data_IF_307904933845
#
_entry.id   IF_307904933845
#
_cell.length_a   1.000
_cell.length_b   1.000
_cell.length_c   1.000
_cell.angle_alpha   90.00
_cell.angle_beta   90.00
_cell.angle_gamma   90.00
#
_symmetry.space_group_name_H-M   'P 1'
#
loop_
_entity.id
_entity.type
_entity.pdbx_description
1 polymer ?
#
# COMPACT_ATOMS: atom_id res chain seq x y z
N UNK A 1 20.85 10.01 0.02
CA UNK A 1 20.43 10.96 -1.05
C UNK A 1 18.30 10.65 -0.89
N UNK A 2 17.81 9.54 -0.79
CA UNK A 2 16.32 9.27 -1.21
C UNK A 2 15.64 9.46 -0.22
N UNK A 3 16.33 9.13 1.51
CA UNK A 3 15.07 10.33 2.12
C UNK A 3 15.13 11.47 2.64
N UNK A 4 15.88 12.05 2.22
CA UNK A 4 15.50 13.72 2.14
C UNK A 4 14.84 13.79 1.36
N UNK A 5 14.15 13.21 0.30
CA UNK A 5 13.22 13.31 -0.76
C UNK A 5 11.72 12.97 -0.05
N UNK A 6 11.81 12.44 1.34
CA UNK A 6 10.37 12.34 1.99
C UNK A 6 10.36 13.25 3.06
N UNK A 7 11.60 13.53 3.45
CA UNK A 7 11.78 14.72 4.84
C UNK A 7 11.25 15.69 4.67
N UNK A 8 12.06 16.69 3.90
CA UNK A 8 11.44 17.29 3.54
C UNK A 8 10.07 17.84 2.98
N UNK A 9 9.17 17.24 2.00
CA UNK A 9 7.64 17.47 2.56
C UNK A 9 6.82 16.86 3.25
N UNK A 10 7.68 15.98 4.18
CA UNK A 10 6.61 15.71 5.29
C UNK A 10 6.88 16.78 6.55
N UNK A 11 8.26 17.21 6.72
CA UNK A 11 8.46 18.11 7.69
C UNK A 11 7.71 19.85 7.05
N UNK A 12 7.52 20.17 5.68
CA UNK A 12 6.29 21.16 5.37
C UNK A 12 4.93 20.70 5.49
N UNK A 13 4.87 19.54 5.09
CA UNK A 13 3.28 19.46 5.48
C UNK A 13 2.97 19.76 7.00
N UNK A 14 3.68 19.12 8.45
CA UNK A 14 3.90 19.18 9.14
C UNK A 14 3.88 20.75 9.77
N UNK A 15 4.76 21.91 9.16
CA UNK A 15 4.80 22.97 9.48
C UNK A 15 3.10 23.59 8.83
N UNK A 16 2.80 23.31 7.91
CA UNK A 16 1.77 24.10 7.09
C UNK A 16 0.73 23.44 8.24
N UNK A 17 0.30 22.26 8.92
CA UNK A 17 -0.72 21.67 9.91
C UNK A 17 -0.36 22.65 10.87
N UNK A 18 0.71 22.90 11.53
CA UNK A 18 1.03 23.49 12.60
C UNK A 18 0.59 24.94 12.45
N UNK A 19 0.48 25.82 11.59
CA UNK A 19 0.33 26.70 11.27
C UNK A 19 -0.82 27.24 11.31
N UNK A 20 -1.55 26.19 10.49
CA UNK A 20 -3.12 25.97 9.78
C UNK A 20 -4.17 26.16 11.68
N UNK A 21 -3.33 25.58 12.21
CA UNK A 21 -3.99 25.14 13.77
C UNK A 21 -3.21 26.16 14.84
N UNK A 22 -2.37 26.94 14.56
CA UNK A 22 -1.93 28.36 15.21
C UNK A 22 -2.97 29.67 14.91
N UNK A 23 -3.89 29.86 13.72
CA UNK A 23 -4.67 30.85 13.53
C UNK A 23 -5.75 30.78 14.31
N UNK A 24 -5.98 29.41 15.06
CA UNK A 24 -7.27 29.47 15.92
C UNK A 24 -8.72 29.72 15.27
N UNK A 25 -8.89 29.77 13.52
CA UNK A 25 -9.96 29.77 12.81
C UNK A 25 -10.50 28.62 12.38
N UNK A 26 -9.83 27.43 12.87
CA UNK A 26 -10.28 26.12 12.69
C UNK A 26 -10.86 25.82 13.84
N UNK A 27 -12.43 25.71 14.01
CA UNK A 27 -13.02 24.73 14.71
C UNK A 27 -12.61 23.23 15.10
N UNK A 28 -13.17 22.73 16.46
CA UNK A 28 -12.83 21.64 17.01
C UNK A 28 -12.37 20.44 15.54
N UNK A 29 -13.46 20.32 14.98
CA UNK A 29 -13.44 19.03 13.63
C UNK A 29 -12.30 19.50 13.10
N UNK A 30 -12.32 20.80 12.39
CA UNK A 30 -10.84 21.16 11.49
C UNK A 30 -9.69 21.08 12.13
N UNK A 31 -9.37 21.56 13.28
CA UNK A 31 -8.14 20.73 14.37
C UNK A 31 -7.74 19.78 13.85
N UNK A 32 -8.76 18.82 14.27
CA UNK A 32 -8.48 17.20 14.04
C UNK A 32 -8.47 16.52 12.91
N UNK A 33 -8.97 17.66 11.59
CA UNK A 33 -8.61 17.04 10.29
C UNK A 33 -7.21 17.56 10.04
N UNK A 34 -7.13 18.58 10.24
CA UNK A 34 -5.36 19.16 9.79
C UNK A 34 -4.26 18.32 10.22
N UNK A 35 -4.43 17.79 11.30
CA UNK A 35 -4.05 16.66 12.55
C UNK A 35 -3.63 15.77 11.38
N UNK A 36 -4.39 15.00 10.44
CA UNK A 36 -4.10 14.07 9.61
C UNK A 36 -3.40 13.82 8.46
N UNK A 37 -3.36 15.26 7.81
CA UNK A 37 -2.70 16.15 6.64
C UNK A 37 -1.46 15.35 7.30
N UNK A 38 0.02 15.53 7.85
CA UNK A 38 1.05 15.01 7.92
C UNK A 38 1.12 13.39 7.87
N UNK A 39 -0.02 12.80 8.57
CA UNK A 39 0.47 11.85 8.58
C UNK A 39 -0.34 10.79 7.53
N UNK A 40 -1.21 11.52 6.92
CA UNK A 40 -1.56 11.04 5.24
C UNK A 40 -0.61 11.36 4.51
N UNK A 41 -0.10 12.21 3.95
CA UNK A 41 1.23 12.65 3.47
C UNK A 41 2.60 11.53 3.59
N UNK A 42 2.87 11.62 5.27
CA UNK A 42 3.64 10.65 4.99
C UNK A 42 3.35 9.36 5.07
N UNK A 43 2.27 8.44 4.70
CA UNK A 43 1.54 7.39 4.05
C UNK A 43 2.14 7.32 2.41
N UNK A 44 0.89 8.34 1.98
CA UNK A 44 1.53 8.55 0.40
C UNK A 44 3.20 9.05 -0.20
N UNK A 45 3.97 9.79 0.73
CA UNK A 45 5.44 9.84 0.41
C UNK A 45 5.68 8.28 0.75
N UNK A 46 5.51 7.78 1.68
CA UNK A 46 6.41 6.39 2.21
C UNK A 46 5.92 5.33 1.25
N UNK A 47 4.49 5.70 0.26
CA UNK A 47 4.46 4.12 -0.72
C UNK A 47 5.36 4.06 -1.74
N UNK A 48 4.39 6.12 -1.94
CA UNK A 48 5.63 6.24 -3.24
C UNK A 48 6.91 5.80 -3.49
N UNK A 49 7.85 6.07 -2.24
CA UNK A 49 9.02 5.69 -2.30
C UNK A 49 9.45 4.07 -2.33
N UNK A 50 8.60 3.17 -1.66
CA UNK A 50 8.80 2.00 -1.64
C UNK A 50 8.59 1.57 -3.18
N UNK A 51 7.26 2.30 -3.70
CA UNK A 51 7.20 1.68 -4.94
C UNK A 51 8.24 2.42 -6.32
N UNK A 52 9.04 3.20 -6.16
CA UNK A 52 10.01 3.72 -6.02
C UNK A 52 11.50 2.82 -6.43
N UNK A 53 11.58 2.47 -4.85
CA UNK A 53 12.49 1.26 -5.37
C UNK A 53 12.17 0.18 -5.65
N UNK A 54 11.25 -0.39 -5.15
CA UNK A 54 10.87 -1.85 -5.70
C UNK A 54 10.96 -2.08 -7.26
N UNK A 55 10.07 -0.80 -7.69
CA UNK A 55 9.73 -1.15 -9.39
C UNK A 55 10.47 0.12 -10.04
N UNK A 56 11.85 0.38 -9.99
CA UNK A 56 12.52 1.72 -10.42
C UNK A 56 12.30 1.48 -11.86
N UNK A 57 12.59 2.65 -12.33
CA UNK A 57 12.10 2.89 -13.82
C UNK A 57 13.23 2.74 -14.86
N UNK A 58 14.66 2.90 -14.09
CA UNK A 58 15.72 1.87 -14.83
C UNK A 58 16.13 0.81 -14.61
N UNK A 59 16.54 0.28 -16.10
CA UNK A 59 16.72 -1.30 -15.54
C UNK A 59 18.15 -1.91 -14.79
N UNK A 60 18.81 -0.45 -14.53
CA UNK A 60 19.92 -0.55 -13.58
C UNK A 60 19.63 -0.64 -11.84
N UNK A 61 18.62 0.04 -11.59
CA UNK A 61 18.29 0.15 -10.34
C UNK A 61 16.96 -0.52 -10.02
N UNK A 62 16.29 -1.44 -10.78
CA UNK A 62 15.35 -2.36 -10.66
C UNK A 62 16.01 -3.80 -9.91
N UNK A 63 15.11 -4.33 -8.77
CA UNK A 63 15.08 -4.73 -7.64
C UNK A 63 14.89 -5.85 -8.55
N UNK A 64 13.46 -5.79 -8.94
CA UNK A 64 13.31 -7.38 -10.28
C UNK A 64 13.18 -6.93 -11.33
N UNK A 65 13.56 -7.74 -11.92
CA UNK A 65 14.48 -7.73 -13.74
C UNK A 65 12.29 -7.98 -14.05
N UNK A 66 11.11 -7.00 -14.05
CA UNK A 66 9.93 -6.99 -14.53
C UNK A 66 9.97 -6.27 -15.91
N UNK A 67 9.61 -6.75 -17.48
CA UNK A 67 9.36 -5.75 -18.42
C UNK A 67 8.59 -4.64 -18.12
N UNK A 68 9.38 -4.03 -18.35
CA UNK A 68 8.63 -2.45 -18.68
C UNK A 68 7.10 -2.00 -18.80
N UNK A 69 6.14 -3.01 -19.09
CA UNK A 69 4.69 -2.64 -19.25
C UNK A 69 4.15 -3.24 -17.79
N UNK A 70 5.51 -3.97 -16.95
CA UNK A 70 4.32 -4.86 -15.57
C UNK A 70 4.76 -3.95 -14.65
N UNK A 71 6.67 -2.87 -14.97
CA UNK A 71 6.64 -2.11 -13.65
C UNK A 71 5.85 -1.00 -13.89
N UNK A 72 5.23 -0.66 -15.06
CA UNK A 72 4.28 0.20 -15.45
C UNK A 72 2.94 -0.15 -14.38
N UNK A 73 2.75 -1.10 -14.80
CA UNK A 73 1.23 -1.13 -13.87
C UNK A 73 1.46 -2.29 -12.55
N UNK A 74 2.23 -2.07 -11.96
CA UNK A 74 2.38 -2.48 -10.42
C UNK A 74 2.62 -1.06 -9.42
N UNK A 75 3.15 -0.17 -10.17
CA UNK A 75 3.21 0.88 -9.95
C UNK A 75 2.39 1.73 -9.80
N UNK A 76 1.00 1.63 -10.80
CA UNK A 76 -0.02 2.69 -10.75
C UNK A 76 -0.97 1.23 -9.90
N UNK A 77 -0.77 0.46 -9.37
CA UNK A 77 -1.85 -0.16 -8.76
C UNK A 77 -1.22 0.31 -7.03
N UNK A 78 0.07 0.05 -6.74
CA UNK A 78 0.20 0.81 -5.53
C UNK A 78 0.18 2.17 -5.36
N UNK A 79 -0.20 2.92 -6.37
CA UNK A 79 -0.60 4.24 -5.95
C UNK A 79 -1.83 4.05 -6.00
N UNK A 80 -3.00 3.15 -6.95
CA UNK A 80 -4.18 3.14 -6.41
C UNK A 80 -4.52 2.83 -5.04
N UNK A 81 -3.64 1.53 -4.33
CA UNK A 81 -3.99 1.36 -3.15
C UNK A 81 -3.46 2.43 -2.20
N UNK A 82 -2.47 3.05 -2.37
CA UNK A 82 -2.30 4.62 -1.18
C UNK A 82 -3.69 4.92 -1.47
N UNK A 83 -3.77 5.33 -2.56
CA UNK A 83 -5.39 6.38 -2.47
C UNK A 83 -6.28 6.03 -1.68
N UNK A 84 -6.68 4.83 -2.14
CA UNK A 84 -7.53 3.62 -1.19
C UNK A 84 -7.37 3.77 0.23
N UNK A 85 -5.82 3.61 0.28
CA UNK A 85 -5.86 3.82 2.17
C UNK A 85 -5.81 5.22 2.24
N UNK A 86 -5.56 6.07 1.66
CA UNK A 86 -5.38 7.36 2.80
C UNK A 86 -7.07 8.06 2.48
N UNK A 87 -8.06 7.38 1.44
CA UNK A 87 -9.35 8.00 1.67
C UNK A 87 -10.35 7.14 2.96
N UNK A 88 -9.86 5.74 3.12
CA UNK A 88 -10.16 5.09 4.29
C UNK A 88 -9.93 5.69 5.33
N UNK A 89 -8.85 5.98 5.76
CA UNK A 89 -8.15 6.96 7.03
C UNK A 89 -8.97 8.20 6.79
N UNK A 90 -8.79 8.97 5.91
CA UNK A 90 -10.15 10.37 6.33
C UNK A 90 -11.75 9.80 6.15
N UNK A 91 -12.14 8.59 5.49
CA UNK A 91 -13.38 8.04 6.39
C UNK A 91 -13.73 7.52 7.50
N UNK A 92 -12.72 7.08 8.11
CA UNK A 92 -12.68 6.51 9.62
C UNK A 92 -12.85 7.55 10.40
N UNK A 93 -11.78 8.44 9.73
CA UNK A 93 -11.91 9.84 10.83
C UNK A 93 -12.83 10.45 10.81
N UNK A 94 -13.41 10.76 10.17
CA UNK A 94 -15.27 11.63 9.82
C UNK A 94 -16.29 10.92 10.44
N UNK A 95 -16.16 8.98 10.22
CA UNK A 95 -17.16 8.40 10.70
C UNK A 95 -17.02 8.85 12.37
N UNK A 96 -15.56 8.42 13.05
CA UNK A 96 -15.92 8.65 14.24
C UNK A 96 -15.72 9.87 15.24
N UNK A 97 -15.66 10.98 13.96
CA UNK A 97 -16.14 12.64 14.79
C UNK A 97 -17.56 12.46 14.75
N UNK A 98 -17.88 12.06 13.81
CA UNK A 98 -19.41 12.03 14.16
C UNK A 98 -20.43 10.81 14.85
N UNK A 99 -19.85 10.16 15.68
CA UNK A 99 -19.73 9.50 16.55
C UNK A 99 -20.90 8.11 15.51
N UNK A 100 -20.58 8.05 14.48
CA UNK A 100 -21.48 6.78 13.36
C UNK A 100 -21.08 5.32 14.13
N UNK A 101 -22.23 4.83 13.76
CA UNK A 101 -22.22 3.35 14.25
C UNK A 101 -21.47 2.58 13.63
N UNK A 102 -20.83 1.30 14.02
CA UNK A 102 -19.82 0.49 13.07
C UNK A 102 -20.63 -0.28 11.76
N UNK A 103 -21.86 0.07 11.49
CA UNK A 103 -22.42 -0.22 10.20
C UNK A 103 -21.75 0.79 9.23
N UNK A 104 -22.38 1.80 9.61
CA UNK A 104 -21.68 2.79 8.68
C UNK A 104 -20.35 2.56 8.57
N UNK A 105 -19.70 2.72 9.60
CA UNK A 105 -17.97 2.25 9.27
C UNK A 105 -17.74 1.29 8.35
N UNK A 106 -18.55 -0.22 8.34
CA UNK A 106 -18.28 -0.96 7.08
C UNK A 106 -19.39 -1.00 5.88
N UNK A 107 -20.59 -0.26 5.65
CA UNK A 107 -20.84 -0.06 4.57
C UNK A 107 -19.53 1.04 3.59
N UNK A 108 -19.33 2.16 4.19
CA UNK A 108 -18.76 2.95 3.30
C UNK A 108 -16.97 2.72 3.40
N UNK A 109 -16.47 1.85 4.35
CA UNK A 109 -15.16 1.01 3.71
C UNK A 109 -14.88 0.35 3.22
N UNK A 110 -16.65 -0.72 2.87
CA UNK A 110 -16.36 -2.09 1.59
C UNK A 110 -15.76 -1.39 0.35
N UNK A 111 -16.16 -0.55 -0.30
CA UNK A 111 -15.66 0.03 -1.25
C UNK A 111 -14.39 0.00 -1.94
N UNK A 112 -13.69 0.63 -0.50
CA UNK A 112 -12.29 1.30 -0.21
C UNK A 112 -11.39 -0.31 -0.18
N UNK A 113 -11.71 -1.62 0.65
CA UNK A 113 -11.72 -2.30 1.22
C UNK A 113 -11.52 -3.44 -0.19
N UNK A 114 -12.20 -3.07 -1.16
CA UNK A 114 -12.65 -4.11 -2.36
C UNK A 114 -11.61 -3.37 -3.22
N UNK A 115 -11.36 -1.92 -3.59
CA UNK A 115 -10.37 -1.53 -4.35
C UNK A 115 -8.68 -1.59 -3.74
N UNK A 116 -8.28 -1.84 -2.65
CA UNK A 116 -7.10 -2.30 -1.84
C UNK A 116 -7.12 -3.48 -1.90
N UNK A 117 -7.95 -4.66 -2.32
CA UNK A 117 -7.76 -6.05 -2.12
C UNK A 117 -7.97 -6.03 -3.75
N UNK A 118 -8.19 -5.67 -5.02
CA UNK A 118 -8.18 -5.73 -6.14
C UNK A 118 -6.72 -5.13 -6.55
N UNK A 119 -6.09 -4.17 -6.22
CA UNK A 119 -5.02 -3.88 -6.08
C UNK A 119 -3.72 -4.65 -5.81
N UNK A 120 -4.15 -5.23 -4.84
CA UNK A 120 -3.18 -6.46 -3.89
C UNK A 120 -3.34 -7.58 -4.76
N UNK A 121 -4.61 -8.12 -5.41
CA UNK A 121 -4.38 -9.21 -6.66
C UNK A 121 -3.86 -9.23 -7.59
N UNK A 122 -3.81 -7.88 -8.30
CA UNK A 122 -3.09 -7.55 -9.64
C UNK A 122 -1.78 -7.43 -9.18
N UNK A 123 -0.99 -6.73 -8.60
CA UNK A 123 0.25 -7.40 -7.43
C UNK A 123 0.85 -8.64 -7.43
N UNK A 124 0.19 -9.38 -6.89
CA UNK A 124 -0.18 -10.19 -6.90
C UNK A 124 0.09 -11.63 -7.52
N UNK A 125 -0.79 -11.17 -8.34
CA UNK A 125 -0.56 -12.24 -9.86
C UNK A 125 0.57 -11.69 -10.68
N UNK A 126 1.54 -10.07 -10.88
CA UNK A 126 2.89 -9.98 -11.15
C UNK A 126 3.64 -10.60 -10.52
N UNK A 127 3.87 -10.54 -9.57
CA UNK A 127 4.85 -11.30 -8.80
C UNK A 127 5.00 -13.12 -9.02
N UNK A 128 3.90 -13.18 -8.90
CA UNK A 128 3.47 -15.09 -9.22
C UNK A 128 4.28 -15.03 -10.53
N UNK A 129 3.51 -14.68 -11.33
CA UNK A 129 4.00 -14.54 -13.16
C UNK A 129 5.70 -14.19 -13.29
N UNK A 130 6.20 -13.57 -12.58
CA UNK A 130 7.56 -12.88 -12.65
C UNK A 130 8.34 -14.38 -12.02
N UNK A 131 7.95 -15.25 -10.38
CA UNK A 131 8.60 -15.87 -10.27
C UNK A 131 8.34 -17.24 -10.87
N UNK A 132 7.57 -17.90 -11.54
CA UNK A 132 7.44 -18.44 -12.04
C UNK A 132 8.19 -18.23 -13.39
N UNK A 133 8.81 -17.66 -14.01
CA UNK A 133 9.35 -17.38 -15.34
C UNK A 133 10.87 -17.45 -15.14
N UNK A 134 11.36 -17.27 -13.57
CA UNK A 134 12.73 -17.31 -13.48
C UNK A 134 13.09 -18.19 -12.76
N UNK A 135 12.21 -19.40 -12.44
CA UNK A 135 12.10 -20.64 -11.90
C UNK A 135 12.51 -21.55 -13.39
N UNK A 136 11.39 -20.87 -14.13
CA UNK A 136 11.84 -21.94 -15.61
C UNK A 136 13.33 -21.62 -16.80
N UNK A 137 13.47 -20.47 -16.21
CA UNK A 137 14.78 -19.69 -16.94
C UNK A 137 16.07 -20.22 -16.07
N UNK A 138 15.79 -20.82 -15.09
CA UNK A 138 16.46 -21.28 -13.98
C UNK A 138 17.45 -23.38 -14.14
N UNK A 139 16.50 -23.76 -14.69
CA UNK A 139 16.81 -24.76 -15.14
C UNK A 139 18.31 -25.39 -16.05
N UNK A 140 18.78 -23.92 -16.30
CA UNK A 140 19.96 -23.60 -16.80
C UNK A 140 21.38 -23.49 -15.90
N UNK A 141 20.82 -23.08 -15.01
CA UNK A 141 22.68 -22.32 -14.72
C UNK A 141 22.37 -21.57 -13.00
N UNK A 142 22.53 -22.07 -12.27
CA UNK A 142 22.58 -21.60 -10.43
C UNK A 142 21.76 -21.69 -9.31
N UNK A 143 21.90 -22.20 -8.36
CA UNK A 143 21.33 -22.36 -7.42
C UNK A 143 20.86 -21.55 -6.30
N UNK A 144 21.30 -19.93 -6.52
CA UNK A 144 20.91 -18.78 -5.95
C UNK A 144 20.13 -17.89 -6.26
N UNK A 145 19.61 -18.19 -7.33
CA UNK A 145 18.35 -17.19 -8.11
C UNK A 145 16.99 -18.04 -7.64
N UNK A 146 17.09 -19.51 -7.97
CA UNK A 146 15.95 -20.45 -7.56
C UNK A 146 15.18 -20.04 -6.38
N UNK A 147 15.75 -19.26 -5.32
CA UNK A 147 15.66 -18.98 -3.79
C UNK A 147 14.46 -17.82 -4.03
N UNK A 148 14.90 -17.06 -4.60
CA UNK A 148 14.37 -15.66 -4.98
C UNK A 148 12.68 -15.60 -5.59
N UNK A 149 13.25 -16.72 -6.81
CA UNK A 149 12.03 -16.24 -8.04
C UNK A 149 11.29 -17.81 -6.71
N UNK A 150 11.29 -18.54 -5.80
CA UNK A 150 10.06 -19.04 -5.18
C UNK A 150 10.12 -17.96 -3.76
N UNK A 151 10.47 -17.74 -3.15
CA UNK A 151 10.10 -16.50 -2.45
C UNK A 151 9.08 -15.82 -2.97
N UNK A 152 9.07 -14.69 -4.01
CA UNK A 152 8.54 -14.16 -5.08
C UNK A 152 7.03 -14.52 -5.31
N UNK A 153 7.13 -15.86 -5.69
CA UNK A 153 6.08 -16.79 -6.26
C UNK A 153 5.16 -16.88 -4.97
N UNK A 154 5.96 -17.41 -4.14
CA UNK A 154 5.02 -17.47 -2.18
C UNK A 154 4.33 -16.72 -1.97
N UNK A 155 4.87 -15.21 -2.10
CA UNK A 155 4.24 -14.11 -1.23
C UNK A 155 3.45 -13.43 -2.51
N UNK A 156 3.77 -13.48 -3.80
CA UNK A 156 2.10 -13.39 -4.77
C UNK A 156 1.24 -13.90 -4.79
N UNK A 157 1.24 -15.51 -4.17
CA UNK A 157 0.34 -16.35 -4.13
C UNK A 157 -0.60 -16.00 -2.54
N UNK A 158 0.27 -15.86 -1.08
CA UNK A 158 -0.36 -15.19 -0.32
C UNK A 158 -1.28 -13.82 -0.26
N UNK A 159 -0.60 -13.19 -1.22
CA UNK A 159 -1.39 -11.88 -1.48
C UNK A 159 -2.27 -11.87 -2.07
N UNK A 160 -2.89 -12.79 -3.09
CA UNK A 160 -3.60 -13.09 -3.92
C UNK A 160 -4.87 -13.72 -3.20
N UNK A 161 -4.33 -14.99 -2.47
CA UNK A 161 -5.50 -15.44 -1.11
C UNK A 161 -6.11 -14.40 -0.61
N UNK A 162 -4.78 -13.69 0.31
CA UNK A 162 -5.57 -12.57 1.11
C UNK A 162 -6.38 -11.50 0.68
N UNK A 163 -6.13 -10.95 -0.80
CA UNK A 163 -6.47 -10.52 -1.43
C UNK A 163 -8.13 -10.78 -1.94
N UNK A 164 -8.55 -12.04 -2.12
CA UNK A 164 -9.88 -12.63 -2.07
C UNK A 164 -10.17 -12.89 -0.19
N UNK A 165 -9.59 -13.04 0.65
CA UNK A 165 -10.27 -13.48 1.68
C UNK A 165 -10.53 -12.11 2.31
N UNK A 166 -10.24 -11.44 2.23
CA UNK A 166 -10.14 -9.93 3.26
C UNK A 166 -11.62 -9.03 2.61
N UNK A 167 -12.12 -9.52 1.21
CA UNK A 167 -13.38 -8.80 1.21
C UNK A 167 -14.38 -9.60 1.63
N UNK A 168 -14.36 -10.78 1.68
CA UNK A 168 -15.17 -11.83 2.31
C UNK A 168 -15.69 -12.10 3.75
N UNK A 169 -14.34 -11.33 4.36
CA UNK A 169 -14.61 -11.68 5.96
C UNK A 169 -15.04 -9.96 6.02
N UNK A 170 -15.08 -9.31 5.69
CA UNK A 170 -15.39 -7.58 5.15
C UNK A 170 -16.97 -8.35 5.56
N UNK A 171 -17.42 -8.68 4.47
CA UNK A 171 -18.75 -8.97 3.95
C UNK A 171 -19.58 -9.73 4.97
N UNK A 172 -19.20 -10.82 5.62
CA UNK A 172 -19.46 -11.76 6.61
C UNK A 172 -19.14 -10.55 7.93
N UNK A 173 -19.11 -9.54 7.88
CA UNK A 173 -18.94 -8.76 9.30
C UNK A 173 -18.32 -8.82 10.12
N UNK A 174 -16.98 -9.55 9.46
CA UNK A 174 -15.59 -9.45 10.27
C UNK A 174 -14.27 -8.20 9.89
N UNK A 175 -14.86 -7.30 10.15
CA UNK A 175 -13.95 -5.63 9.63
C UNK A 175 -12.46 -5.77 10.63
N UNK A 176 -12.73 -6.19 11.63
CA UNK A 176 -11.31 -6.08 11.91
C UNK A 176 -10.37 -7.23 11.35
N UNK A 177 -10.83 -8.47 11.35
CA UNK A 177 -9.94 -9.92 10.80
C UNK A 177 -9.67 -9.31 9.32
N UNK A 178 -10.80 -8.55 8.52
CA UNK A 178 -10.49 -8.09 7.40
C UNK A 178 -9.23 -7.33 6.70
N UNK A 179 -9.24 -5.75 7.85
CA UNK A 179 -8.69 -4.96 8.34
C UNK A 179 -6.76 -5.55 8.97
N UNK A 180 -7.04 -6.56 9.23
CA UNK A 180 -5.56 -7.26 10.03
C UNK A 180 -5.18 -8.03 9.40
N UNK A 181 -5.49 -8.27 8.06
CA UNK A 181 -5.20 -9.26 6.79
C UNK A 181 -4.43 -8.66 5.92
N UNK A 182 -5.14 -7.53 5.36
CA UNK A 182 -4.32 -6.53 4.15
C UNK A 182 -3.63 -5.70 4.60
N UNK A 183 -3.71 -5.12 5.79
CA UNK A 183 -2.37 -4.06 6.29
C UNK A 183 -0.72 -4.91 6.30
N UNK A 184 -0.59 -5.97 7.05
CA UNK A 184 0.14 -6.63 7.13
C UNK A 184 0.96 -7.37 5.66
N UNK A 185 -0.33 -7.49 5.06
CA UNK A 185 0.16 -8.51 3.51
C UNK A 185 0.50 -6.79 2.59
N UNK A 186 0.14 -5.62 2.77
CA UNK A 186 0.82 -4.24 1.84
C UNK A 186 1.87 -4.24 2.44
N UNK A 187 2.22 -4.44 3.95
CA UNK A 187 3.36 -3.93 4.13
C UNK A 187 4.27 -5.06 4.65
N UNK A 188 4.26 -5.89 4.51
CA UNK A 188 5.24 -7.17 4.01
C UNK A 188 5.86 -7.26 2.94
N UNK A 189 4.98 -7.28 1.33
CA UNK A 189 4.70 -6.95 0.30
C UNK A 189 6.39 -5.41 0.12
N UNK A 190 5.66 -4.31 0.78
CA UNK A 190 6.18 -3.30 0.81
C UNK A 190 7.87 -3.49 0.90
N UNK A 191 8.00 -4.17 2.51
CA UNK A 191 8.97 -4.38 3.14
C UNK A 191 10.18 -5.47 1.98
N UNK A 192 9.52 -6.44 1.97
CA UNK A 192 9.95 -7.27 0.94
C UNK A 192 10.79 -6.68 -0.09
N UNK A 193 9.86 -5.98 -0.91
CA UNK A 193 10.71 -4.88 -1.90
C UNK A 193 11.47 -4.28 -1.48
N UNK A 194 11.93 -3.82 -0.67
CA UNK A 194 12.63 -3.01 0.13
C UNK A 194 14.13 -3.88 0.04
N UNK A 195 13.40 -5.56 0.58
CA UNK A 195 15.23 -5.95 1.49
C UNK A 195 15.49 -6.98 -0.06
N UNK A 196 14.85 -7.26 -0.76
CA UNK A 196 15.17 -7.81 -2.13
C UNK A 196 15.91 -7.17 -3.19
#
# INVERSE_FOLDING_TARGET
ASLLRIIFPLLGLSLLAYAARSTGYLGARGDQLVTLVPQLGGIMLGYRWVAEQVFAREDEDALLELDKPARRQARFWVGVITLAVIVDQFVLRIVELDNAGDLTRTVLGFPLTLLVAFGVFRIGRLLRGYGTQEIEAEETDTPRASSLGRLVRSLGSIAVIVAVAAPLLQAAGYYNASTSLLHPTVLTLAILGLVL
#
